data_IF_145912670041
#
_entry.id   IF_145912670041
#
_cell.length_a   1.000
_cell.length_b   1.000
_cell.length_c   1.000
_cell.angle_alpha   90.00
_cell.angle_beta   90.00
_cell.angle_gamma   90.00
#
_symmetry.space_group_name_H-M   'P 1'
#
loop_
_entity.id
_entity.type
_entity.pdbx_description
1 polymer ?
#
# COMPACT_ATOMS: atom_id res chain seq x y z
N UNK A 1 -23.98 4.11 -11.26
CA UNK A 1 -25.09 3.64 -10.09
C UNK A 1 -24.16 4.28 -8.86
N UNK A 2 -24.85 4.65 -7.78
CA UNK A 2 -24.18 4.95 -6.60
C UNK A 2 -24.82 4.15 -5.48
N UNK A 3 -23.88 3.62 -5.38
CA UNK A 3 -23.69 2.29 -4.32
C UNK A 3 -22.36 2.73 -3.19
N UNK A 4 -22.91 3.00 -2.14
CA UNK A 4 -21.90 3.27 -0.62
C UNK A 4 -20.89 1.95 -0.65
N UNK A 5 -20.53 1.31 -1.64
CA UNK A 5 -19.64 -0.16 -1.73
C UNK A 5 -18.79 0.21 -2.59
N UNK A 6 -17.88 1.15 -2.38
CA UNK A 6 -16.84 1.26 -3.45
C UNK A 6 -15.72 -0.10 -3.69
N UNK A 7 -16.02 -1.19 -3.17
CA UNK A 7 -15.30 -2.41 -3.70
C UNK A 7 -16.42 -3.18 -4.41
N UNK A 8 -17.56 -2.67 -4.78
CA UNK A 8 -17.85 -3.58 -6.02
C UNK A 8 -17.99 -2.42 -6.96
N UNK A 9 -17.30 -1.36 -7.26
CA UNK A 9 -17.28 -0.80 -8.47
C UNK A 9 -15.67 -0.92 -8.93
N UNK A 10 -14.91 -1.39 -7.71
CA UNK A 10 -13.63 -1.66 -9.02
C UNK A 10 -13.51 -3.41 -9.83
N UNK A 11 -14.83 -3.80 -9.34
CA UNK A 11 -15.50 -5.00 -10.04
C UNK A 11 -15.50 -5.06 -11.35
N UNK A 12 -16.30 -4.13 -11.94
CA UNK A 12 -16.97 -3.58 -12.83
C UNK A 12 -16.39 -2.94 -13.97
N UNK A 13 -15.83 -1.65 -13.47
CA UNK A 13 -15.50 -0.51 -14.19
C UNK A 13 -14.36 -0.24 -14.44
N UNK A 14 -14.09 0.10 -15.57
CA UNK A 14 -12.82 0.08 -16.66
C UNK A 14 -12.60 1.97 -16.61
N UNK A 15 -13.48 2.65 -16.21
CA UNK A 15 -13.22 3.50 -16.43
C UNK A 15 -13.75 4.94 -15.26
N UNK A 16 -13.25 5.31 -14.34
CA UNK A 16 -13.67 6.00 -12.48
C UNK A 16 -13.51 7.99 -13.24
N UNK A 17 -14.91 8.30 -12.96
CA UNK A 17 -14.65 9.73 -12.45
C UNK A 17 -14.92 10.23 -11.43
N UNK A 18 -14.27 11.12 -11.27
CA UNK A 18 -14.23 11.90 -9.83
C UNK A 18 -14.65 12.88 -10.09
N UNK A 19 -16.28 13.63 -9.35
CA UNK A 19 -16.50 14.69 -9.12
C UNK A 19 -16.82 15.29 -8.13
N UNK A 20 -16.41 16.50 -7.95
CA UNK A 20 -15.96 17.55 -6.53
C UNK A 20 -16.88 18.80 -7.19
N UNK A 21 -18.07 19.18 -6.80
CA UNK A 21 -18.69 20.79 -6.67
C UNK A 21 -19.48 20.96 -7.82
N UNK A 22 -19.42 19.47 -8.69
CA UNK A 22 -20.34 19.68 -9.88
C UNK A 22 -19.73 19.96 -11.32
N UNK A 23 -17.93 20.12 -10.42
CA UNK A 23 -17.30 19.62 -11.62
C UNK A 23 -16.02 18.03 -11.88
N UNK A 24 -16.38 17.38 -13.18
CA UNK A 24 -15.29 16.24 -13.56
C UNK A 24 -14.07 16.92 -13.25
N UNK A 25 -12.91 16.17 -12.30
CA UNK A 25 -12.26 16.64 -11.76
C UNK A 25 -11.29 15.83 -12.44
N UNK A 26 -11.37 14.37 -12.70
CA UNK A 26 -10.31 13.53 -12.56
C UNK A 26 -11.36 12.42 -13.74
N UNK A 27 -11.51 12.10 -15.18
CA UNK A 27 -11.93 10.99 -16.28
C UNK A 27 -11.12 10.27 -16.77
N UNK A 28 -10.47 8.78 -15.64
CA UNK A 28 -8.94 8.10 -16.47
C UNK A 28 -9.80 6.56 -16.35
N UNK A 29 -8.99 5.98 -16.70
CA UNK A 29 -9.10 4.42 -16.78
C UNK A 29 -8.74 4.28 -14.96
N UNK A 30 -9.18 3.21 -14.19
CA UNK A 30 -9.23 2.82 -13.16
C UNK A 30 -7.64 2.45 -12.47
N UNK A 31 -7.31 1.90 -13.44
CA UNK A 31 -5.73 1.62 -13.86
C UNK A 31 -5.05 2.67 -13.71
N UNK A 32 -5.07 3.68 -14.70
CA UNK A 32 -4.09 5.00 -14.88
C UNK A 32 -4.40 5.65 -13.64
N UNK A 33 -5.28 5.75 -12.62
CA UNK A 33 -5.75 6.45 -11.39
C UNK A 33 -4.95 5.32 -10.54
N UNK A 34 -5.27 4.18 -10.35
CA UNK A 34 -4.21 3.47 -9.69
C UNK A 34 -2.93 3.68 -9.83
N UNK A 35 -2.44 3.73 -11.19
CA UNK A 35 -0.88 4.10 -11.50
C UNK A 35 -0.43 4.86 -10.75
N UNK A 36 -1.40 6.12 -10.74
CA UNK A 36 -0.98 7.88 -10.54
C UNK A 36 -1.37 8.30 -9.01
N UNK A 37 -1.85 7.37 -8.13
CA UNK A 37 -2.07 7.44 -6.62
C UNK A 37 -1.83 6.03 -5.78
N UNK A 38 -2.04 5.19 -6.81
CA UNK A 38 -1.46 3.83 -5.55
C UNK A 38 -0.11 3.68 -5.08
N UNK A 39 0.05 3.75 -3.65
CA UNK A 39 1.31 2.90 -3.29
C UNK A 39 0.98 1.58 -2.93
N UNK A 40 1.61 0.89 -3.69
CA UNK A 40 1.52 -0.62 -3.73
C UNK A 40 2.17 -0.68 -2.56
N UNK A 41 1.71 -1.53 -1.62
CA UNK A 41 2.07 -2.16 -0.11
C UNK A 41 2.20 -3.06 0.46
N UNK A 42 2.99 -3.08 1.48
CA UNK A 42 3.52 -4.58 1.96
C UNK A 42 2.74 -4.39 3.40
N UNK A 43 1.53 -5.47 3.66
CA UNK A 43 1.30 -5.55 4.90
C UNK A 43 1.65 -6.36 5.92
N UNK A 44 2.46 -6.47 7.13
CA UNK A 44 3.40 -7.11 7.68
C UNK A 44 2.79 -7.17 9.49
N UNK A 45 2.34 -8.22 9.79
CA UNK A 45 1.81 -7.94 11.46
C UNK A 45 3.10 -9.05 11.79
N UNK A 46 2.96 -8.64 13.20
CA UNK A 46 3.99 -9.30 14.28
C UNK A 46 3.42 -9.81 15.51
N UNK A 47 4.13 -10.53 16.47
CA UNK A 47 3.58 -11.09 17.23
C UNK A 47 3.28 -10.06 18.38
N UNK A 48 4.48 -9.09 18.71
CA UNK A 48 5.09 -8.35 19.96
C UNK A 48 5.10 -6.79 18.68
N UNK A 49 4.69 -5.74 19.38
CA UNK A 49 4.84 -4.93 18.94
C UNK A 49 6.77 -4.32 19.23
N UNK A 50 7.38 -4.67 19.77
CA UNK A 50 8.76 -5.07 20.32
C UNK A 50 9.18 -5.18 18.56
N UNK A 51 8.81 -6.64 18.17
CA UNK A 51 9.51 -7.30 16.65
C UNK A 51 9.09 -6.39 15.79
N UNK A 52 7.65 -5.97 15.60
CA UNK A 52 7.44 -4.83 14.93
C UNK A 52 8.31 -3.73 14.74
N UNK A 53 8.49 -3.01 15.35
CA UNK A 53 9.39 -1.74 16.12
C UNK A 53 10.83 -2.39 15.48
N UNK A 54 11.61 -3.71 15.50
CA UNK A 54 12.63 -4.25 15.14
C UNK A 54 12.74 -4.24 14.00
N UNK A 55 11.53 -5.06 13.50
CA UNK A 55 11.30 -4.85 11.89
C UNK A 55 11.28 -3.55 11.13
N UNK A 56 10.49 -2.80 11.80
CA UNK A 56 10.43 -1.22 11.02
C UNK A 56 12.00 -0.58 11.22
N UNK A 57 12.88 -0.75 11.87
CA UNK A 57 14.37 -0.48 12.41
C UNK A 57 14.77 -0.88 10.92
N UNK A 58 14.97 -2.51 10.79
CA UNK A 58 15.58 -2.97 10.03
C UNK A 58 15.36 -2.18 8.33
N UNK A 59 13.99 -2.47 7.77
CA UNK A 59 13.33 -1.98 6.55
C UNK A 59 13.54 -0.57 6.50
N UNK A 60 13.86 -0.01 7.63
CA UNK A 60 14.34 1.89 7.56
C UNK A 60 15.68 1.96 6.60
N UNK A 61 16.37 0.26 6.86
CA UNK A 61 17.67 0.54 6.00
C UNK A 61 17.49 0.63 4.23
N UNK A 62 16.44 0.31 4.21
CA UNK A 62 16.12 -0.49 2.29
C UNK A 62 15.32 0.99 1.73
N UNK A 63 14.65 1.73 3.15
CA UNK A 63 14.04 3.21 2.64
C UNK A 63 15.39 4.07 2.04
N UNK A 64 16.15 3.77 2.90
CA UNK A 64 17.46 4.98 3.24
C UNK A 64 18.02 4.65 1.62
N UNK A 65 17.93 3.33 0.82
CA UNK A 65 18.59 2.72 -0.05
C UNK A 65 17.59 2.80 -1.22
N UNK A 66 15.96 3.85 -1.38
CA UNK A 66 15.52 3.72 -2.35
C UNK A 66 14.36 2.64 -2.61
N UNK A 67 14.71 1.48 -1.80
CA UNK A 67 13.51 0.21 -1.92
C UNK A 67 12.32 0.25 -1.67
N UNK A 68 12.40 0.80 -0.63
CA UNK A 68 11.02 1.53 -0.12
C UNK A 68 10.98 2.79 -0.02
N UNK A 69 9.77 3.26 -0.51
CA UNK A 69 9.23 4.36 -0.47
C UNK A 69 8.35 5.58 0.57
N UNK A 70 8.20 4.16 1.39
CA UNK A 70 7.20 4.85 2.71
C UNK A 70 7.25 3.92 3.86
N UNK A 71 7.38 3.75 5.04
CA UNK A 71 7.70 3.17 6.27
C UNK A 71 6.62 3.64 6.99
N UNK A 72 5.63 2.34 8.00
CA UNK A 72 4.47 3.38 8.92
C UNK A 72 4.61 1.81 9.80
N UNK A 73 5.06 2.00 10.93
CA UNK A 73 4.69 1.25 11.90
C UNK A 73 3.42 1.44 12.71
N UNK A 74 2.87 0.83 13.20
CA UNK A 74 1.45 0.67 13.99
C UNK A 74 1.45 -0.42 15.01
N UNK A 75 1.50 -0.46 16.12
CA UNK A 75 1.44 -1.87 17.64
C UNK A 75 2.18 -2.88 16.90
N UNK A 76 1.82 -3.59 16.30
CA UNK A 76 2.23 -5.42 15.84
C UNK A 76 2.10 -4.72 14.67
N UNK A 77 1.58 -3.87 13.50
CA UNK A 77 1.57 -3.96 12.20
C UNK A 77 2.58 -3.30 11.71
N UNK A 78 3.08 -3.21 10.71
CA UNK A 78 4.09 -2.38 9.87
C UNK A 78 3.30 -2.45 8.27
N UNK A 79 3.46 -1.26 7.50
CA UNK A 79 3.36 -1.16 6.47
C UNK A 79 4.05 -0.56 5.42
N UNK A 80 5.16 -1.03 4.55
CA UNK A 80 5.73 -0.65 3.69
C UNK A 80 5.50 -0.70 2.11
N UNK A 81 5.63 0.58 2.04
CA UNK A 81 5.23 1.12 0.49
C UNK A 81 6.78 0.81 -0.19
N UNK A 82 6.16 0.36 -1.52
CA UNK A 82 7.09 -0.41 -2.51
C UNK A 82 7.40 0.32 -4.03
N UNK A 83 8.13 0.77 -4.79
CA UNK A 83 8.17 0.26 -6.10
C UNK A 83 8.84 -0.88 -7.23
N UNK A 84 7.89 -0.91 -8.23
CA UNK A 84 8.43 -1.70 -8.85
C UNK A 84 7.23 -3.48 -8.56
N UNK A 85 7.84 -4.40 -8.68
CA UNK A 85 7.36 -5.79 -8.46
C UNK A 85 6.66 -6.15 -6.77
N UNK A 86 5.78 -6.81 -6.91
CA UNK A 86 5.65 -6.84 -5.77
C UNK A 86 6.46 -8.25 -5.17
N UNK A 87 6.80 -9.02 -6.13
CA UNK A 87 7.74 -10.33 -5.91
C UNK A 87 9.36 -10.13 -5.28
N UNK A 88 9.62 -9.34 -6.06
CA UNK A 88 10.78 -8.31 -5.48
C UNK A 88 11.17 -7.49 -4.58
N UNK A 89 9.54 -6.46 -3.99
CA UNK A 89 9.77 -6.32 -2.77
C UNK A 89 10.08 -6.79 -1.43
N UNK A 90 8.99 -8.32 -2.16
CA UNK A 90 8.94 -9.03 -1.05
C UNK A 90 9.75 -10.05 -0.57
N UNK A 91 10.75 -10.40 -1.70
CA UNK A 91 11.67 -10.59 -1.15
C UNK A 91 12.92 -9.87 -0.66
N UNK A 92 12.80 -9.23 -1.11
CA UNK A 92 14.03 -8.31 0.12
C UNK A 92 13.94 -7.70 1.22
N UNK A 93 12.50 -7.64 1.61
CA UNK A 93 11.62 -7.40 2.94
C UNK A 93 12.02 -8.65 3.42
N UNK A 94 11.27 -9.90 3.03
CA UNK A 94 11.52 -11.12 3.73
C UNK A 94 12.92 -11.39 3.96
N UNK A 95 14.00 -11.29 3.15
CA UNK A 95 15.58 -11.80 3.22
C UNK A 95 16.16 -10.70 4.38
N UNK A 96 15.91 -9.76 4.05
CA UNK A 96 16.21 -8.79 5.55
C UNK A 96 16.12 -9.04 6.91
N UNK A 97 14.40 -9.45 7.12
CA UNK A 97 13.92 -9.94 7.68
C UNK A 97 14.66 -11.66 9.02
N UNK A 98 14.70 -12.31 7.66
CA UNK A 98 14.84 -13.50 7.82
C UNK A 98 16.33 -13.31 8.89
N UNK A 99 17.12 -12.71 7.94
CA UNK A 99 19.04 -12.30 8.42
C UNK A 99 18.36 -12.21 10.09
N UNK A 100 17.88 -11.63 10.67
CA UNK A 100 17.49 -10.89 11.73
C UNK A 100 16.88 -12.05 12.56
N UNK A 101 16.06 -12.89 12.30
CA UNK A 101 15.64 -13.56 12.66
C UNK A 101 13.73 -12.71 13.10
N UNK A 102 13.51 -12.20 12.18
CA UNK A 102 12.10 -11.38 12.65
C UNK A 102 11.04 -12.12 11.74
N UNK A 103 10.25 -13.20 12.16
CA UNK A 103 9.04 -13.85 11.21
C UNK A 103 7.71 -12.87 11.39
N UNK A 104 7.42 -12.37 10.38
CA UNK A 104 5.69 -11.87 10.66
C UNK A 104 4.76 -13.29 10.22
N UNK A 105 4.04 -12.64 11.46
CA UNK A 105 2.20 -13.72 11.39
C UNK A 105 1.70 -13.59 10.18
N UNK A 106 1.98 -12.18 9.59
CA UNK A 106 1.52 -12.12 7.96
C UNK A 106 1.67 -11.41 7.88
N UNK A 107 1.96 -11.64 6.32
CA UNK A 107 2.21 -10.82 5.06
C UNK A 107 1.31 -11.03 3.73
N UNK A 108 1.20 -9.51 3.81
CA UNK A 108 -0.11 -9.86 2.79
C UNK A 108 0.08 -8.18 1.62
N UNK A 109 0.25 -8.25 0.47
CA UNK A 109 -0.02 -7.29 -0.64
C UNK A 109 -1.21 -6.60 -0.47
N UNK A 110 -1.20 -5.44 -0.10
CA UNK A 110 -1.82 -4.72 -0.10
C UNK A 110 -2.13 -3.50 -1.69
N UNK A 111 -2.81 -3.88 -2.32
CA UNK A 111 -3.14 -3.15 -3.67
C UNK A 111 -3.74 -1.59 -3.02
N UNK A 112 -3.88 -0.66 -3.54
CA UNK A 112 -4.26 0.58 -3.60
C UNK A 112 -5.80 0.25 -3.59
N UNK A 113 -6.36 0.91 -2.83
CA UNK A 113 -7.91 0.84 -2.77
C UNK A 113 -8.28 2.14 -3.32
N UNK A 114 -9.86 2.40 -4.47
CA UNK A 114 -10.59 3.28 -5.05
C UNK A 114 -10.79 4.50 -3.97
N UNK A 115 -10.64 4.39 -2.42
CA UNK A 115 -11.11 5.00 -1.34
C UNK A 115 -9.87 5.78 -1.36
N UNK A 116 -8.54 5.57 -1.18
CA UNK A 116 -7.53 6.28 -1.18
C UNK A 116 -7.31 7.36 -2.02
N UNK A 117 -7.48 6.66 -3.72
CA UNK A 117 -7.57 8.34 -4.41
C UNK A 117 -8.25 8.83 -4.31
N UNK A 118 -9.23 8.51 -3.89
CA UNK A 118 -10.44 9.27 -3.95
C UNK A 118 -10.43 10.68 -2.69
N UNK A 119 -9.45 10.19 -1.73
CA UNK A 119 -9.33 11.36 -0.83
C UNK A 119 -7.90 11.99 -1.17
N UNK A 120 -7.20 11.71 -1.78
CA UNK A 120 -6.58 12.72 -2.90
C UNK A 120 -6.47 13.38 -3.40
N UNK A 121 -7.58 13.42 -4.07
CA UNK A 121 -8.08 14.14 -5.15
C UNK A 121 -9.22 15.16 -4.76
N UNK A 122 -9.57 14.96 -3.51
CA UNK A 122 -10.56 15.53 -3.28
C UNK A 122 -10.12 16.75 -2.18
N UNK A 123 -8.97 16.67 -1.81
CA UNK A 123 -7.95 17.43 -1.14
C UNK A 123 -7.82 18.74 -1.68
#
# INVERSE_FOLDING_TARGET
>A
FSTHILSDVERICDHVGILHHGRLQVSAPLDDLKQQYAKNQIALSFATTAQAQQAAHLLATLQQQGQLTHLEQQKNSLQAAYTGTYAAAADRVLTMLLEAKLIPITLAQQEANLEQIFMEVTR
#
